data_IF_594643575129
#
_entry.id   IF_594643575129
#
_cell.length_a   1.000
_cell.length_b   1.000
_cell.length_c   1.000
_cell.angle_alpha   90.00
_cell.angle_beta   90.00
_cell.angle_gamma   90.00
#
_symmetry.space_group_name_H-M   'P 1'
#
loop_
_entity.id
_entity.type
_entity.pdbx_description
1 polymer ?
#
# COMPACT_ATOMS: atom_id res chain seq x y z
N UNK A 1 -13.60 -3.21 -5.58
CA UNK A 1 -12.61 -4.05 -5.13
C UNK A 1 -12.48 -4.78 -6.68
N UNK A 2 -11.13 -4.41 -7.07
CA UNK A 2 -10.81 -4.99 -8.46
C UNK A 2 -11.13 -6.70 -8.65
N UNK A 3 -12.18 -6.69 -9.70
CA UNK A 3 -12.62 -7.83 -10.15
C UNK A 3 -11.78 -8.76 -10.80
N UNK A 4 -10.66 -8.05 -11.68
CA UNK A 4 -9.97 -8.34 -12.76
C UNK A 4 -8.43 -8.39 -12.27
N UNK A 5 -7.57 -8.58 -11.37
CA UNK A 5 -6.57 -8.91 -11.24
C UNK A 5 -6.01 -10.21 -10.56
N UNK A 6 -4.59 -10.42 -11.27
CA UNK A 6 -3.97 -11.36 -11.16
C UNK A 6 -2.88 -10.91 -9.99
N UNK A 7 -2.82 -11.62 -8.96
CA UNK A 7 -1.65 -11.24 -8.27
C UNK A 7 -0.05 -11.94 -8.28
N UNK A 8 1.19 -11.55 -8.25
CA UNK A 8 2.10 -12.02 -8.51
C UNK A 8 2.80 -12.14 -6.85
N UNK A 9 3.01 -12.49 -6.14
CA UNK A 9 4.07 -12.73 -5.24
C UNK A 9 5.52 -12.74 -5.83
N UNK A 10 6.29 -11.91 -5.94
CA UNK A 10 7.70 -12.18 -5.91
C UNK A 10 8.83 -12.29 -4.93
N UNK A 11 9.22 -13.38 -4.89
CA UNK A 11 10.35 -13.16 -3.49
C UNK A 11 11.72 -13.43 -4.43
N UNK A 12 13.05 -13.11 -3.53
CA UNK A 12 14.64 -13.54 -3.69
C UNK A 12 14.87 -14.61 -3.24
N UNK A 13 15.16 -15.85 -3.91
CA UNK A 13 15.23 -17.30 -3.93
C UNK A 13 17.05 -17.34 -3.04
N UNK A 14 17.48 -16.44 -3.05
CA UNK A 14 18.77 -16.37 -2.65
C UNK A 14 18.95 -15.70 -0.99
N UNK A 15 17.80 -14.81 -0.84
CA UNK A 15 17.96 -14.35 0.66
C UNK A 15 17.01 -14.98 1.50
N UNK A 16 16.67 -14.38 2.95
CA UNK A 16 15.89 -15.07 3.84
C UNK A 16 14.27 -14.68 3.89
N UNK A 17 14.17 -13.39 2.65
CA UNK A 17 12.76 -13.54 2.34
C UNK A 17 12.06 -14.30 1.97
N UNK A 18 12.43 -16.03 1.81
CA UNK A 18 10.93 -16.56 1.90
C UNK A 18 10.50 -16.82 3.09
N UNK A 19 11.38 -16.48 3.92
CA UNK A 19 10.10 -16.67 5.37
C UNK A 19 9.24 -15.31 5.72
N UNK A 20 8.90 -14.28 4.74
CA UNK A 20 8.06 -13.38 4.81
C UNK A 20 7.10 -13.65 3.97
N UNK A 21 7.11 -14.92 2.73
CA UNK A 21 6.47 -14.63 1.58
C UNK A 21 4.55 -15.49 2.66
N UNK A 22 4.75 -15.97 3.68
CA UNK A 22 3.36 -16.39 3.98
C UNK A 22 2.97 -14.70 4.43
N UNK A 23 3.61 -14.02 5.22
CA UNK A 23 2.88 -12.72 5.61
C UNK A 23 1.95 -11.88 3.87
N UNK A 24 3.24 -12.04 2.69
CA UNK A 24 2.36 -11.49 1.72
C UNK A 24 1.35 -12.12 1.00
N UNK A 25 1.60 -13.19 0.94
CA UNK A 25 -0.16 -14.44 0.93
C UNK A 25 -1.35 -14.02 1.39
N UNK A 26 -0.69 -13.68 2.62
CA UNK A 26 -1.85 -13.54 3.63
C UNK A 26 -2.62 -12.41 3.66
N UNK A 27 -1.97 -11.18 2.85
CA UNK A 27 -2.26 -10.06 2.37
C UNK A 27 -2.76 -9.80 1.13
N UNK A 28 -2.65 -10.89 0.28
CA UNK A 28 -2.94 -11.00 -0.96
C UNK A 28 -4.68 -11.70 -0.64
N UNK A 29 -4.59 -13.10 0.17
CA UNK A 29 -5.77 -13.70 0.49
C UNK A 29 -7.01 -12.26 1.29
N UNK A 30 -6.32 -11.60 1.83
CA UNK A 30 -7.68 -10.46 2.05
C UNK A 30 -7.37 -9.60 1.79
N UNK A 31 -7.58 -9.44 0.03
CA UNK A 31 -7.23 -8.59 -0.59
C UNK A 31 -8.02 -9.07 -1.91
N UNK A 32 -8.08 -10.62 -2.20
CA UNK A 32 -8.73 -11.30 -3.12
C UNK A 32 -8.81 -12.53 -2.55
N UNK A 33 -10.05 -12.54 -1.50
CA UNK A 33 -10.05 -14.32 -1.34
C UNK A 33 -10.04 -15.42 -2.29
N UNK A 34 -10.71 -15.37 -3.02
CA UNK A 34 -10.93 -16.53 -3.74
C UNK A 34 -10.02 -16.74 -4.82
N UNK A 35 -8.82 -15.95 -5.14
CA UNK A 35 -8.45 -16.09 -6.15
C UNK A 35 -6.21 -16.67 -5.47
N UNK A 36 -5.92 -17.62 -6.04
CA UNK A 36 -4.58 -17.96 -6.17
C UNK A 36 -3.77 -17.37 -6.77
N UNK A 37 -2.85 -16.44 -6.08
CA UNK A 37 -1.76 -15.63 -6.48
C UNK A 37 -0.53 -17.22 -7.12
N UNK A 38 0.46 -16.34 -8.17
CA UNK A 38 1.32 -16.50 -8.18
C UNK A 38 2.50 -16.37 -7.31
N UNK A 39 3.18 -17.77 -7.26
CA UNK A 39 4.26 -17.47 -6.38
C UNK A 39 5.22 -17.62 -7.13
N UNK A 40 6.31 -16.59 -7.25
CA UNK A 40 7.80 -16.31 -8.06
C UNK A 40 9.34 -16.26 -7.09
N UNK A 41 10.30 -16.99 -7.52
CA UNK A 41 11.33 -16.75 -6.74
C UNK A 41 12.59 -16.38 -7.71
N UNK A 42 13.04 -15.19 -7.79
CA UNK A 42 14.23 -15.02 -8.38
C UNK A 42 15.38 -15.54 -8.14
N UNK A 43 15.96 -15.27 -8.89
CA UNK A 43 17.67 -15.81 -8.67
C UNK A 43 17.77 -17.31 -8.43
N UNK A 44 16.75 -18.13 -8.84
CA UNK A 44 16.02 -19.50 -7.95
C UNK A 44 17.14 -20.34 -8.97
N UNK A 45 17.71 -20.14 -10.14
CA UNK A 45 18.53 -21.14 -11.33
C UNK A 45 19.64 -20.39 -11.91
N UNK A 46 20.74 -19.88 -10.79
CA UNK A 46 22.02 -19.43 -10.94
C UNK A 46 23.14 -20.52 -10.97
N UNK A 47 24.01 -21.30 -11.82
CA UNK A 47 25.03 -22.07 -11.65
C UNK A 47 24.39 -22.76 -10.57
N UNK A 48 25.18 -23.83 -9.40
CA UNK A 48 25.10 -25.04 -8.83
C UNK A 48 23.80 -24.48 -7.51
N UNK A 49 23.58 -23.07 -7.68
CA UNK A 49 22.54 -22.78 -6.60
C UNK A 49 20.94 -23.21 -6.48
N UNK A 50 20.41 -23.88 -5.86
CA UNK A 50 19.47 -24.32 -5.28
C UNK A 50 18.48 -23.17 -4.19
N UNK A 51 17.62 -22.32 -5.52
CA UNK A 51 16.38 -21.61 -4.50
C UNK A 51 16.39 -22.31 -3.21
N UNK A 52 16.11 -21.41 -2.40
CA UNK A 52 15.19 -21.44 -1.05
C UNK A 52 13.75 -21.52 -1.21
N UNK A 53 13.22 -22.53 -0.54
CA UNK A 53 11.57 -22.24 -0.91
C UNK A 53 10.63 -21.92 0.62
N UNK A 54 10.08 -21.51 0.71
CA UNK A 54 8.87 -21.40 1.61
C UNK A 54 8.44 -22.85 2.23
N UNK A 55 8.50 -22.69 3.75
CA UNK A 55 7.79 -24.12 3.93
C UNK A 55 6.91 -24.78 3.65
N UNK A 56 6.68 -26.40 3.57
CA UNK A 56 5.35 -26.66 3.24
C UNK A 56 4.40 -26.36 3.86
N UNK A 57 3.79 -25.98 5.08
CA UNK A 57 2.92 -25.28 5.59
C UNK A 57 2.28 -24.46 5.22
N UNK A 58 3.32 -23.26 4.94
CA UNK A 58 3.09 -22.07 4.70
C UNK A 58 2.23 -22.12 3.12
N UNK A 59 3.09 -22.78 2.18
CA UNK A 59 2.17 -23.09 0.75
C UNK A 59 1.09 -24.02 0.39
N UNK A 60 0.86 -24.77 1.67
CA UNK A 60 -0.38 -25.42 1.56
C UNK A 60 -1.28 -25.07 2.53
N UNK A 61 -1.44 -23.84 3.29
CA UNK A 61 -2.21 -22.61 3.57
C UNK A 61 -2.74 -22.31 2.91
N UNK A 62 -1.85 -21.58 1.37
CA UNK A 62 -2.78 -21.05 0.42
C UNK A 62 -2.62 -21.51 -0.48
N UNK A 63 -2.95 -23.11 -0.43
CA UNK A 63 -3.29 -24.26 -1.83
C UNK A 63 -2.08 -23.72 -3.01
N UNK A 64 -0.84 -23.60 -2.56
CA UNK A 64 0.30 -23.48 -3.57
C UNK A 64 1.00 -24.95 -3.20
N UNK A 65 1.38 -25.51 -4.40
CA UNK A 65 2.41 -26.89 -4.54
C UNK A 65 3.70 -26.07 -4.58
N UNK A 66 5.02 -26.93 -4.11
CA UNK A 66 5.92 -26.44 -4.36
C UNK A 66 6.83 -26.34 -5.51
N UNK A 67 6.12 -26.90 -6.91
CA UNK A 67 5.94 -27.23 -8.22
C UNK A 67 5.57 -26.41 -8.94
N UNK A 68 4.54 -26.08 -8.11
CA UNK A 68 3.44 -24.60 -8.87
C UNK A 68 4.51 -23.25 -8.36
N UNK A 69 5.61 -23.29 -7.58
CA UNK A 69 6.60 -22.28 -7.46
C UNK A 69 7.25 -22.06 -9.46
N UNK A 70 6.91 -20.81 -9.56
CA UNK A 70 7.75 -20.60 -10.82
C UNK A 70 9.38 -19.93 -10.37
N UNK A 71 9.74 -20.39 -10.99
CA UNK A 71 11.56 -19.95 -10.82
C UNK A 71 12.34 -19.84 -11.49
N UNK A 72 12.73 -18.00 -11.68
CA UNK A 72 13.56 -17.58 -12.53
C UNK A 72 14.96 -17.12 -12.17
N UNK A 73 16.07 -17.48 -12.94
CA UNK A 73 17.08 -16.86 -13.16
C UNK A 73 16.98 -15.54 -13.76
N UNK A 74 17.99 -14.60 -12.92
CA UNK A 74 18.07 -13.62 -13.42
C UNK A 74 18.76 -13.02 -14.08
N UNK A 75 19.71 -14.17 -14.44
CA UNK A 75 21.35 -14.39 -14.94
C UNK A 75 20.84 -14.54 -16.53
N UNK A 76 19.91 -15.99 -16.68
CA UNK A 76 20.23 -16.27 -17.93
C UNK A 76 18.43 -16.15 -18.59
N UNK A 77 17.63 -15.57 -17.95
CA UNK A 77 16.20 -15.41 -18.32
C UNK A 77 15.42 -16.65 -18.48
N UNK A 78 15.72 -17.85 -17.63
CA UNK A 78 15.06 -18.67 -17.82
C UNK A 78 14.01 -18.83 -16.64
N UNK A 79 12.65 -19.30 -16.96
CA UNK A 79 11.36 -19.13 -16.49
C UNK A 79 10.78 -18.25 -17.00
N UNK A 80 11.40 -17.15 -17.54
CA UNK A 80 10.62 -15.84 -17.93
C UNK A 80 9.29 -16.67 -18.97
N UNK A 81 9.99 -17.07 -19.76
CA UNK A 81 8.67 -17.96 -21.05
C UNK A 81 7.54 -18.63 -20.38
N UNK A 82 8.20 -19.36 -19.26
CA UNK A 82 6.51 -20.01 -18.52
C UNK A 82 6.10 -18.79 -17.84
N UNK A 83 6.73 -18.07 -17.07
CA UNK A 83 5.89 -17.11 -16.42
C UNK A 83 4.84 -16.56 -17.78
N UNK A 84 5.06 -15.81 -18.62
CA UNK A 84 4.71 -15.33 -19.36
C UNK A 84 3.30 -16.14 -19.82
N UNK A 85 3.52 -17.59 -20.40
CA UNK A 85 2.10 -18.47 -20.52
C UNK A 85 1.51 -18.49 -19.04
N UNK A 86 1.80 -18.42 -17.80
CA UNK A 86 1.05 -18.46 -17.10
C UNK A 86 0.11 -17.68 -16.59
N UNK A 87 0.60 -16.27 -16.96
CA UNK A 87 0.44 -15.14 -16.93
C UNK A 87 -1.13 -15.08 -17.92
N UNK A 88 -0.58 -15.45 -19.11
CA UNK A 88 -1.25 -15.54 -20.50
C UNK A 88 -2.66 -16.66 -19.98
N UNK A 89 -2.21 -17.88 -19.76
CA UNK A 89 -3.42 -18.49 -19.26
C UNK A 89 -4.28 -17.96 -18.46
N UNK A 90 -3.78 -17.27 -17.28
CA UNK A 90 -4.64 -16.74 -16.01
C UNK A 90 -5.43 -15.63 -16.36
N UNK A 91 -4.90 -15.21 -17.60
CA UNK A 91 -5.82 -14.14 -18.11
C UNK A 91 -7.20 -14.67 -19.12
N UNK A 92 -6.87 -15.70 -20.01
CA UNK A 92 -7.28 -16.20 -20.49
C UNK A 92 -8.24 -17.26 -19.66
N UNK A 93 -7.88 -17.76 -18.95
CA UNK A 93 -8.84 -18.53 -18.03
C UNK A 93 -9.76 -17.76 -16.66
N UNK A 94 -9.02 -16.30 -16.79
CA UNK A 94 -10.59 -15.36 -16.08
C UNK A 94 -11.66 -15.23 -16.81
N UNK A 95 -12.86 -16.12 -16.01
CA UNK A 95 -14.23 -15.75 -16.69
C UNK A 95 -14.23 -13.72 -17.08
N UNK A 96 -13.23 -13.33 -18.15
CA UNK A 96 -13.59 -12.35 -18.63
C UNK A 96 -14.98 -12.52 -19.33
N UNK A 97 -15.72 -11.67 -18.89
CA UNK A 97 -17.32 -11.49 -19.77
C UNK A 97 -17.01 -11.46 -21.21
N UNK A 98 -17.63 -12.58 -22.01
CA UNK A 98 -17.96 -12.15 -23.30
C UNK A 98 -18.66 -11.03 -23.87
N UNK A 99 -19.15 -11.00 -23.16
CA UNK A 99 -20.16 -9.65 -23.53
C UNK A 99 -19.16 -8.42 -23.32
N UNK A 100 -17.89 -8.04 -23.03
CA UNK A 100 -17.33 -6.77 -23.19
C UNK A 100 -16.69 -6.28 -24.24
N UNK A 101 -16.17 -7.59 -25.27
CA UNK A 101 -15.81 -7.76 -26.38
C UNK A 101 -16.78 -6.87 -27.89
N UNK A 102 -17.49 -6.11 -27.12
CA UNK A 102 -18.47 -5.67 -28.24
C UNK A 102 -17.07 -4.50 -29.06
N UNK A 103 -17.64 -4.29 -30.25
CA UNK A 103 -16.40 -3.36 -31.25
C UNK A 103 -16.97 -2.18 -30.11
N UNK A 104 -18.17 -1.54 -29.70
CA UNK A 104 -18.04 -0.69 -29.00
C UNK A 104 -17.71 -0.09 -28.05
N UNK A 105 -17.59 -1.30 -26.90
CA UNK A 105 -16.42 -1.12 -26.01
C UNK A 105 -14.99 -0.78 -26.57
N UNK A 106 -14.35 -1.81 -27.27
CA UNK A 106 -13.20 -2.04 -27.80
C UNK A 106 -12.81 -0.27 -28.26
N UNK A 107 -13.75 0.09 -29.22
CA UNK A 107 -12.72 1.35 -29.75
C UNK A 107 -13.72 2.34 -28.85
N UNK A 108 -14.51 2.34 -27.44
CA UNK A 108 -14.46 3.24 -26.71
C UNK A 108 -12.98 3.05 -25.70
N UNK A 109 -12.67 2.11 -25.61
CA UNK A 109 -11.28 2.01 -24.81
C UNK A 109 -10.23 2.64 -25.57
N UNK A 110 -10.10 2.28 -26.59
CA UNK A 110 -9.11 2.86 -27.27
C UNK A 110 -9.24 4.12 -27.82
N UNK A 111 -10.51 4.87 -27.78
CA UNK A 111 -10.69 6.49 -27.31
C UNK A 111 -10.07 7.51 -26.48
N UNK A 112 -10.51 6.30 -25.12
CA UNK A 112 -10.23 6.88 -23.37
C UNK A 112 -8.19 6.82 -23.63
N UNK A 113 -7.55 5.90 -24.19
CA UNK A 113 -6.57 6.17 -24.18
C UNK A 113 -5.53 6.73 -25.03
N UNK A 114 -6.78 7.09 -26.16
CA UNK A 114 -5.80 8.51 -26.95
C UNK A 114 -6.10 9.52 -26.39
N UNK A 115 -7.56 9.69 -25.97
CA UNK A 115 -7.35 11.16 -25.03
C UNK A 115 -6.35 11.29 -23.53
N UNK A 116 -5.91 10.04 -23.15
CA UNK A 116 -5.23 10.04 -22.13
C UNK A 116 -3.78 10.78 -22.90
N UNK A 117 -3.33 10.09 -23.98
CA UNK A 117 -1.92 10.26 -24.54
C UNK A 117 -1.70 11.92 -24.88
N UNK A 118 -3.40 12.38 -25.13
CA UNK A 118 -3.43 13.71 -25.70
C UNK A 118 -3.32 14.74 -24.45
N UNK A 119 -4.09 14.37 -23.70
CA UNK A 119 -3.80 15.30 -22.77
C UNK A 119 -2.23 15.33 -21.83
N UNK A 120 -1.74 13.97 -21.81
CA UNK A 120 -0.45 14.17 -21.31
C UNK A 120 0.72 14.78 -22.34
N UNK A 121 0.20 14.62 -23.35
CA UNK A 121 1.57 15.78 -23.98
C UNK A 121 1.33 17.04 -23.66
N UNK A 122 -0.10 17.58 -23.50
CA UNK A 122 -0.47 18.80 -23.18
C UNK A 122 0.04 19.30 -22.07
N UNK A 123 0.63 18.34 -20.70
CA UNK A 123 0.63 18.61 -19.48
C UNK A 123 -0.39 18.78 -19.34
N UNK A 124 -1.62 18.65 -19.56
CA UNK A 124 -2.95 18.66 -18.57
C UNK A 124 -3.58 17.84 -17.70
N UNK A 125 -4.22 17.77 -16.61
CA UNK A 125 -4.36 16.64 -15.67
C UNK A 125 -5.14 15.38 -16.94
N UNK A 126 -4.99 14.01 -15.99
CA UNK A 126 -5.33 13.07 -16.51
C UNK A 126 -6.75 12.64 -16.17
N UNK A 127 -7.78 13.88 -15.96
CA UNK A 127 -9.20 13.42 -15.77
C UNK A 127 -10.09 14.37 -17.01
N UNK A 128 -11.34 14.03 -17.42
CA UNK A 128 -11.84 14.83 -17.89
C UNK A 128 -13.74 14.72 -17.37
N UNK A 129 -14.37 15.68 -17.78
CA UNK A 129 -15.90 16.07 -17.61
C UNK A 129 -16.70 14.49 -17.85
N UNK A 130 -17.75 13.98 -17.25
CA UNK A 130 -18.86 13.23 -17.61
C UNK A 130 -19.25 13.43 -18.83
N UNK A 131 -19.40 14.45 -18.87
CA UNK A 131 -19.79 15.03 -20.51
C UNK A 131 -18.91 14.89 -21.90
N UNK A 132 -18.10 15.09 -21.51
CA UNK A 132 -16.43 14.42 -22.64
C UNK A 132 -16.87 13.05 -22.43
N UNK A 133 -16.65 12.62 -21.72
CA UNK A 133 -16.59 10.85 -21.36
C UNK A 133 -18.07 10.39 -22.55
N UNK A 134 -19.01 11.17 -22.32
CA UNK A 134 -20.56 10.46 -22.59
C UNK A 134 -20.21 11.10 -24.05
N UNK A 135 -19.46 12.44 -24.30
CA UNK A 135 -19.25 12.85 -25.90
C UNK A 135 -18.70 11.77 -26.67
N UNK A 136 -17.80 11.09 -26.19
CA UNK A 136 -16.83 9.93 -26.41
C UNK A 136 -18.00 8.72 -27.01
N UNK A 137 -18.64 8.14 -25.85
CA UNK A 137 -19.55 7.10 -26.03
C UNK A 137 -20.03 7.05 -27.16
N UNK A 138 -20.96 8.18 -27.08
CA UNK A 138 -21.95 8.64 -28.59
C UNK A 138 -21.79 8.14 -29.71
N UNK A 139 -20.12 9.14 -29.87
CA UNK A 139 -19.27 8.61 -31.36
C UNK A 139 -18.72 7.03 -31.13
N UNK A 140 -19.20 6.63 -30.50
CA UNK A 140 -18.36 5.37 -30.24
C UNK A 140 -19.76 3.98 -30.40
N UNK A 141 -20.96 4.91 -30.57
CA UNK A 141 -22.39 4.07 -31.07
C UNK A 141 -23.21 3.55 -29.68
N UNK A 142 -22.57 3.78 -28.62
CA UNK A 142 -23.47 3.60 -27.03
C UNK A 142 -23.86 5.05 -27.08
N UNK A 143 -25.35 4.55 -27.18
CA UNK A 143 -26.36 5.40 -27.33
C UNK A 143 -27.73 5.99 -26.09
N UNK A 144 -27.65 4.66 -25.98
CA UNK A 144 -28.42 4.76 -24.20
C UNK A 144 -27.55 4.82 -23.08
N UNK A 145 -28.18 5.82 -21.77
CA UNK A 145 -27.35 6.05 -20.91
C UNK A 145 -26.82 4.38 -20.03
N UNK A 146 -28.12 4.10 -20.23
CA UNK A 146 -27.85 2.04 -19.53
C UNK A 146 -26.37 1.63 -19.93
N UNK A 147 -26.45 1.75 -21.92
CA UNK A 147 -24.73 1.15 -22.42
C UNK A 147 -23.63 2.16 -22.19
N UNK A 148 -23.80 3.17 -22.14
CA UNK A 148 -22.86 4.35 -21.41
C UNK A 148 -22.16 3.85 -19.90
N UNK A 149 -23.09 3.63 -19.04
CA UNK A 149 -22.93 3.25 -17.90
C UNK A 149 -21.96 1.86 -17.82
N UNK A 150 -22.71 0.86 -18.04
CA UNK A 150 -22.08 -0.54 -18.53
C UNK A 150 -20.87 -0.24 -19.31
N UNK A 151 -20.57 0.62 -20.07
CA UNK A 151 -19.60 0.61 -20.28
C UNK A 151 -18.25 1.74 -19.60
N UNK A 152 -18.61 2.33 -18.98
CA UNK A 152 -18.07 3.15 -17.83
C UNK A 152 -17.33 1.79 -16.50
N UNK A 153 -18.33 1.00 -16.02
CA UNK A 153 -18.17 0.44 -15.37
C UNK A 153 -17.50 -0.51 -15.77
N UNK A 154 -17.45 -1.16 -16.89
CA UNK A 154 -16.37 -1.85 -17.52
C UNK A 154 -14.76 -1.69 -17.77
N UNK A 155 -15.05 -0.61 -18.09
CA UNK A 155 -13.48 0.18 -18.32
C UNK A 155 -13.23 0.39 -16.59
N UNK A 156 -14.10 0.92 -15.73
CA UNK A 156 -13.35 1.15 -14.33
C UNK A 156 -12.58 -0.20 -13.53
N UNK A 157 -13.71 -1.28 -14.15
CA UNK A 157 -13.31 -2.51 -13.77
C UNK A 157 -11.92 -3.30 -14.03
N UNK A 158 -11.74 -2.81 -15.28
CA UNK A 158 -10.13 -3.23 -16.00
C UNK A 158 -9.06 -2.26 -15.52
N UNK A 159 -9.48 -0.92 -14.75
CA UNK A 159 -8.37 -0.02 -14.24
C UNK A 159 -8.13 1.02 -15.40
N UNK A 160 -9.20 1.14 -16.39
CA UNK A 160 -8.57 1.74 -17.40
C UNK A 160 -9.29 3.19 -17.14
N UNK A 161 -9.83 3.05 -16.36
CA UNK A 161 -10.33 4.65 -16.19
C UNK A 161 -11.07 4.72 -14.49
N UNK A 162 -11.29 5.56 -13.97
CA UNK A 162 -12.34 5.55 -12.64
C UNK A 162 -13.41 6.91 -12.60
N UNK A 163 -14.83 6.46 -11.98
CA UNK A 163 -15.91 7.59 -12.15
C UNK A 163 -15.89 7.29 -10.75
N UNK A 164 -15.77 8.32 -9.87
CA UNK A 164 -16.21 8.22 -8.13
C UNK A 164 -17.22 9.30 -7.76
N UNK A 165 -18.19 9.00 -8.32
CA UNK A 165 -19.55 9.44 -8.45
C UNK A 165 -20.44 9.96 -7.07
N UNK A 166 -20.00 9.26 -6.15
CA UNK A 166 -19.91 9.05 -4.65
C UNK A 166 -18.96 10.10 -3.81
N UNK A 167 -18.09 10.73 -4.72
CA UNK A 167 -17.47 11.71 -3.69
C UNK A 167 -17.52 12.94 -4.20
N UNK A 168 -17.57 13.92 -2.64
CA UNK A 168 -18.55 15.28 -3.23
C UNK A 168 -17.28 16.12 -3.86
N UNK A 169 -17.83 16.83 -5.34
CA UNK A 169 -16.46 17.58 -6.30
C UNK A 169 -16.42 16.76 -6.86
N UNK A 170 -16.42 15.66 -7.31
CA UNK A 170 -15.60 14.64 -8.22
C UNK A 170 -17.03 14.03 -8.46
N UNK A 171 -18.34 14.02 -8.70
CA UNK A 171 -19.65 13.47 -9.05
C UNK A 171 -19.49 13.97 -11.04
N UNK A 172 -18.82 14.44 -11.44
CA UNK A 172 -18.89 14.86 -12.58
C UNK A 172 -17.31 14.55 -13.68
N UNK A 173 -16.27 13.82 -12.41
CA UNK A 173 -14.80 13.60 -12.84
C UNK A 173 -14.88 12.65 -13.49
N UNK A 174 -14.38 12.27 -14.31
CA UNK A 174 -13.27 10.83 -14.86
C UNK A 174 -11.98 10.77 -15.09
N UNK A 175 -11.35 10.25 -13.98
CA UNK A 175 -10.19 9.96 -13.88
C UNK A 175 -9.50 9.03 -14.99
N UNK A 176 -8.98 9.56 -16.70
CA UNK A 176 -8.60 8.38 -17.32
C UNK A 176 -7.40 7.68 -17.36
N UNK A 177 -6.16 8.18 -16.08
CA UNK A 177 -5.50 7.90 -16.37
C UNK A 177 -5.40 7.49 -14.50
N UNK A 178 -5.39 6.16 -13.86
CA UNK A 178 -5.76 5.66 -12.79
C UNK A 178 -4.33 5.52 -11.95
N UNK A 179 -3.36 5.49 -12.74
CA UNK A 179 -1.92 5.26 -12.24
C UNK A 179 -1.66 6.79 -11.93
N UNK A 180 -1.63 8.37 -13.02
CA UNK A 180 -1.84 9.39 -12.36
C UNK A 180 -2.39 10.05 -11.51
N UNK A 181 -3.51 8.73 -11.09
CA UNK A 181 -4.07 9.54 -9.39
C UNK A 181 -3.01 8.65 -8.52
N UNK A 182 -2.91 7.80 -8.80
CA UNK A 182 -2.01 6.88 -7.74
C UNK A 182 -0.49 7.39 -7.38
N UNK A 183 0.12 8.08 -8.53
CA UNK A 183 1.37 8.94 -8.76
C UNK A 183 0.68 10.34 -7.69
N UNK A 184 -0.43 11.01 -7.90
CA UNK A 184 -1.06 11.86 -7.13
C UNK A 184 -0.63 12.05 -5.59
N UNK A 185 -1.25 10.71 -5.72
CA UNK A 185 -1.78 9.95 -3.85
C UNK A 185 -0.47 9.58 -3.09
N UNK A 186 0.77 8.92 -3.87
CA UNK A 186 2.19 8.85 -3.48
C UNK A 186 2.75 10.82 -3.53
N UNK A 187 2.37 11.47 -3.97
CA UNK A 187 3.15 12.75 -3.76
C UNK A 187 2.85 13.22 -2.24
N UNK A 188 1.66 12.48 -1.50
CA UNK A 188 1.48 13.06 -0.52
C UNK A 188 1.44 12.49 0.80
N UNK A 189 1.52 10.94 0.50
CA UNK A 189 1.90 10.02 1.42
C UNK A 189 2.86 9.21 0.74
N UNK A 190 4.16 10.25 1.58
CA UNK A 190 5.65 10.24 0.80
C UNK A 190 6.85 10.17 2.19
N UNK A 191 7.45 9.25 1.79
CA UNK A 191 8.36 9.52 2.88
C UNK A 191 9.93 9.98 2.25
N UNK A 192 9.67 10.41 0.88
CA UNK A 192 10.70 11.69 0.08
C UNK A 192 10.98 12.84 0.93
N UNK A 193 11.92 12.86 1.55
CA UNK A 193 12.44 14.54 1.96
C UNK A 193 12.08 15.84 1.27
N UNK A 194 11.97 15.97 -0.04
CA UNK A 194 11.30 17.36 -0.66
C UNK A 194 10.24 17.47 -0.57
N UNK A 195 9.19 16.26 -1.07
CA UNK A 195 7.99 16.01 -0.95
C UNK A 195 7.42 16.33 0.46
N UNK A 196 8.44 15.61 1.58
CA UNK A 196 7.68 16.37 2.68
C UNK A 196 7.67 18.10 3.01
N UNK A 197 8.98 18.52 2.24
CA UNK A 197 9.22 19.43 2.80
C UNK A 197 7.95 20.63 2.35
N UNK A 198 8.22 19.77 0.85
CA UNK A 198 6.97 20.48 -0.16
C UNK A 198 5.62 21.01 0.45
N UNK A 199 4.93 20.03 1.07
CA UNK A 199 3.70 19.78 2.24
C UNK A 199 4.02 20.76 3.49
N UNK A 200 5.35 20.96 4.06
CA UNK A 200 5.44 21.23 5.17
C UNK A 200 4.90 20.64 5.78
N UNK A 201 5.39 19.15 5.75
CA UNK A 201 4.88 17.88 6.63
C UNK A 201 5.76 17.97 8.19
N UNK A 202 5.15 18.23 9.09
CA UNK A 202 5.54 18.14 10.52
C UNK A 202 5.12 16.97 10.97
N UNK A 203 5.67 15.59 11.35
CA UNK A 203 5.08 14.44 12.34
C UNK A 203 3.87 13.77 11.27
N UNK A 204 3.37 14.06 10.20
CA UNK A 204 2.58 13.31 9.34
C UNK A 204 1.28 14.48 9.34
N UNK A 205 1.55 15.77 10.01
CA UNK A 205 0.95 17.08 10.01
C UNK A 205 1.19 17.79 8.97
N UNK A 206 0.13 18.37 8.12
CA UNK A 206 0.57 19.97 7.07
C UNK A 206 -0.98 20.61 7.17
N UNK A 207 -0.66 21.80 7.03
CA UNK A 207 -2.30 23.05 6.21
C UNK A 207 -2.52 22.37 5.07
N UNK A 208 -4.23 22.48 5.20
CA UNK A 208 -4.80 22.52 4.25
C UNK A 208 -4.12 23.45 2.62
N UNK A 209 -4.20 24.58 2.96
CA UNK A 209 -3.60 25.22 1.82
C UNK A 209 -2.22 24.77 1.55
N UNK A 210 -1.46 23.92 1.64
CA UNK A 210 -0.41 23.29 1.45
C UNK A 210 -0.75 22.11 0.91
N UNK A 211 -1.48 21.49 1.17
CA UNK A 211 -1.88 20.00 0.43
C UNK A 211 -2.77 20.60 -0.63
N UNK A 212 -3.33 21.44 -0.65
CA UNK A 212 -4.40 21.71 -2.31
C UNK A 212 -3.00 22.30 -2.94
N UNK A 213 -2.36 22.87 -2.70
CA UNK A 213 -1.43 23.63 -3.17
C UNK A 213 -0.35 22.19 -4.26
N UNK A 214 0.30 20.79 -3.46
CA UNK A 214 0.30 19.84 -3.84
C UNK A 214 -0.45 19.20 -5.06
N UNK A 215 -2.13 19.51 -4.92
CA UNK A 215 -3.28 18.84 -5.61
C UNK A 215 -2.81 19.76 -6.78
N UNK A 216 -3.08 21.39 -6.70
CA UNK A 216 -3.21 22.13 -7.76
C UNK A 216 -2.06 21.79 -8.69
N UNK A 217 -0.85 21.72 -8.59
CA UNK A 217 0.11 21.57 -9.06
C UNK A 217 0.17 20.37 -9.99
N UNK A 218 -0.21 19.61 -9.51
CA UNK A 218 -0.56 18.37 -10.35
C UNK A 218 -1.93 18.37 -11.15
N UNK A 219 -2.84 19.22 -10.55
CA UNK A 219 -3.98 19.32 -11.43
C UNK A 219 -4.29 21.05 -12.06
N UNK A 220 -3.69 21.47 -12.51
CA UNK A 220 -4.21 23.29 -12.47
C UNK A 220 -5.79 22.92 -13.10
N UNK A 221 -6.00 24.46 -12.88
CA UNK A 221 -7.63 25.04 -12.72
C UNK A 221 -7.76 25.05 -14.09
N UNK A 222 -8.61 23.74 -14.95
CA UNK A 222 -8.50 23.35 -16.46
C UNK A 222 -9.49 24.58 -17.23
N UNK A 223 -9.27 24.94 -18.24
CA UNK A 223 -10.22 25.79 -18.96
C UNK A 223 -11.39 25.49 -19.24
N UNK A 224 -11.90 24.33 -18.68
CA UNK A 224 -13.51 23.83 -18.59
C UNK A 224 -14.51 23.95 -16.66
N UNK A 225 -13.46 25.32 -16.33
CA UNK A 225 -14.05 26.01 -15.43
C UNK A 225 -14.68 25.23 -14.06
N UNK A 226 -13.63 23.93 -13.68
CA UNK A 226 -14.09 23.44 -12.85
C UNK A 226 -12.65 22.98 -11.21
N UNK A 227 -12.27 23.62 -10.50
CA UNK A 227 -11.25 23.16 -9.78
C UNK A 227 -11.63 22.03 -8.71
N UNK A 228 -10.80 20.93 -9.36
CA UNK A 228 -11.70 19.23 -8.47
C UNK A 228 -10.60 19.28 -7.85
N UNK A 229 -9.80 20.10 -6.97
CA UNK A 229 -8.68 19.94 -6.31
C UNK A 229 -9.41 19.98 -4.91
N UNK A 230 -10.68 20.21 -4.54
CA UNK A 230 -11.24 20.23 -3.10
C UNK A 230 -11.98 18.32 -3.50
N UNK A 231 -12.29 18.42 -4.33
CA UNK A 231 -13.26 16.68 -4.92
C UNK A 231 -11.60 15.64 -4.82
N UNK A 232 -10.76 16.16 -4.84
CA UNK A 232 -9.49 15.28 -5.00
C UNK A 232 -8.69 14.93 -3.73
N UNK A 233 -9.02 16.33 -2.45
CA UNK A 233 -8.77 15.99 -1.58
C UNK A 233 -9.29 15.62 -0.40
N UNK A 234 -10.96 15.24 -0.85
CA UNK A 234 -12.10 14.31 -0.39
C UNK A 234 -11.90 13.22 -0.92
N UNK A 235 -11.35 12.24 -1.96
CA UNK A 235 -11.69 11.15 -2.49
C UNK A 235 -9.92 10.69 -1.81
N UNK A 236 -9.03 11.48 -1.18
CA UNK A 236 -8.03 11.04 -0.66
C UNK A 236 -8.28 11.03 0.97
N UNK A 237 -9.82 11.48 2.01
CA UNK A 237 -9.96 11.51 2.98
C UNK A 237 -10.80 9.85 2.80
N UNK A 238 -11.62 9.87 1.92
CA UNK A 238 -12.88 8.80 1.00
C UNK A 238 -11.66 7.40 1.31
N UNK A 239 -10.72 7.42 1.02
CA UNK A 239 -9.86 6.38 0.82
C UNK A 239 -8.51 6.51 2.11
N UNK A 240 -9.17 7.41 2.85
CA UNK A 240 -8.22 6.89 4.52
C UNK A 240 -6.52 7.17 4.69
N UNK A 241 -5.98 8.35 3.42
CA UNK A 241 -4.71 8.68 3.54
C UNK A 241 -4.71 10.13 4.21
N UNK A 242 -6.11 10.53 3.91
CA UNK A 242 -5.95 12.04 4.65
C UNK A 242 -7.06 12.59 5.50
N UNK A 243 -6.70 13.08 6.67
CA UNK A 243 -8.19 13.92 7.22
C UNK A 243 -8.19 15.78 7.40
N UNK A 244 -9.15 15.88 7.22
CA UNK A 244 -9.02 17.56 7.11
C UNK A 244 -10.19 17.92 8.47
N UNK A 245 -8.61 18.88 9.11
CA UNK A 245 -9.15 18.99 10.48
C UNK A 245 -10.30 20.39 10.20
N UNK A 246 -11.47 20.79 11.24
CA UNK A 246 -12.00 21.98 11.18
C UNK A 246 -10.89 22.95 11.72
N UNK A 247 -9.55 23.15 11.94
CA UNK A 247 -8.90 24.29 12.10
C UNK A 247 -7.72 24.75 10.50
N UNK A 248 -8.13 24.29 9.32
CA UNK A 248 -7.65 24.46 8.50
C UNK A 248 -6.12 23.73 8.21
N UNK A 249 -6.54 22.02 9.13
CA UNK A 249 -5.08 21.57 8.96
C UNK A 249 -5.37 20.19 8.50
N UNK A 250 -4.37 19.00 8.34
CA UNK A 250 -4.57 18.25 7.52
C UNK A 250 -3.61 16.75 8.46
N UNK A 251 -4.24 15.50 8.93
CA UNK A 251 -3.54 14.39 9.18
C UNK A 251 -3.08 13.86 8.20
N UNK A 252 -1.98 12.92 7.58
CA UNK A 252 -1.85 11.87 6.49
C UNK A 252 -1.41 10.86 7.59
N UNK A 253 -2.05 9.72 7.80
CA UNK A 253 -2.05 8.67 9.03
C UNK A 253 -1.12 8.24 9.03
N UNK A 254 -0.78 7.63 7.34
CA UNK A 254 0.15 6.90 7.12
C UNK A 254 1.63 7.23 7.47
N UNK A 255 1.85 8.39 7.58
CA UNK A 255 3.15 9.33 7.59
C UNK A 255 3.21 9.92 9.07
N UNK A 256 2.05 9.72 10.03
CA UNK A 256 2.44 9.29 11.17
C UNK A 256 3.41 8.90 12.37
N UNK A 257 3.61 9.26 13.12
CA UNK A 257 4.76 8.58 14.40
C UNK A 257 3.77 6.87 14.68
N UNK A 258 5.11 6.03 14.78
CA UNK A 258 4.92 4.67 15.19
C UNK A 258 4.61 4.78 16.56
N UNK A 259 3.43 4.17 16.92
CA UNK A 259 3.82 4.32 18.20
C UNK A 259 3.13 2.78 18.80
N UNK A 260 3.62 1.83 17.78
CA UNK A 260 2.82 0.45 18.01
C UNK A 260 3.76 -0.69 19.48
N UNK A 261 4.56 0.10 19.85
CA UNK A 261 6.07 -0.79 20.78
C UNK A 261 5.62 -0.60 22.02
N UNK A 262 4.48 0.89 22.35
CA UNK A 262 4.86 1.46 23.69
C UNK A 262 3.08 0.32 24.22
N UNK A 263 3.56 0.40 25.09
CA UNK A 263 2.71 -0.59 26.00
C UNK A 263 1.41 -0.07 26.02
N UNK A 264 0.69 -0.94 25.76
CA UNK A 264 -1.16 -0.61 26.91
C UNK A 264 -1.11 0.55 28.18
N UNK A 265 -0.59 -0.28 29.28
CA UNK A 265 -0.14 0.14 30.13
C UNK A 265 0.33 2.02 29.76
N UNK A 266 1.28 2.10 29.05
CA UNK A 266 2.03 3.18 29.01
C UNK A 266 0.75 4.11 28.25
N UNK A 267 -0.31 3.82 27.66
CA UNK A 267 -1.12 4.59 27.17
C UNK A 267 -2.19 5.09 27.98
N UNK A 268 -2.57 3.91 28.84
CA UNK A 268 -3.30 3.90 29.87
C UNK A 268 -2.50 4.91 31.06
N UNK A 269 -1.69 5.08 31.01
CA UNK A 269 -0.74 5.95 32.45
C UNK A 269 -1.00 7.58 31.79
N UNK A 270 -1.08 7.55 30.19
CA UNK A 270 -0.91 9.23 29.72
C UNK A 270 -2.21 9.64 30.34
N UNK A 271 -3.89 8.67 29.49
CA UNK A 271 -4.95 8.66 29.95
C UNK A 271 -4.78 9.33 31.61
N UNK A 272 -4.56 8.69 32.49
CA UNK A 272 -4.55 9.41 34.05
C UNK A 272 -4.25 10.62 34.27
N UNK A 273 -2.31 10.35 33.54
CA UNK A 273 -1.85 12.08 33.94
C UNK A 273 -2.10 13.12 33.56
N UNK A 274 -2.48 13.01 32.46
CA UNK A 274 -2.92 15.00 31.94
C UNK A 274 -4.54 15.06 32.13
N UNK A 275 -4.06 15.53 33.74
CA UNK A 275 -4.55 16.33 34.37
C UNK A 275 -5.69 17.60 33.33
N UNK A 276 -6.67 18.24 33.56
CA UNK A 276 -7.06 19.24 32.53
C UNK A 276 -6.26 20.82 33.06
N UNK A 277 -5.45 22.11 32.07
CA UNK A 277 -5.52 22.70 32.34
C UNK A 277 -6.23 23.89 33.50
N UNK A 278 -5.91 24.91 33.78
CA UNK A 278 -6.46 25.13 34.83
C UNK A 278 -7.64 26.16 34.44
N UNK A 279 -8.30 25.44 33.45
CA UNK A 279 -9.38 26.00 33.42
C UNK A 279 -10.82 25.00 32.77
N UNK A 280 -10.41 23.95 33.04
CA UNK A 280 -11.65 22.56 33.61
C UNK A 280 -12.13 23.05 34.80
N UNK A 281 -13.27 23.45 35.24
CA UNK A 281 -13.81 23.18 36.43
C UNK A 281 -13.49 22.00 37.42
N UNK A 282 -13.99 21.47 38.16
CA UNK A 282 -13.70 20.56 38.89
C UNK A 282 -14.22 19.68 38.76
N UNK A 283 -13.17 18.35 38.10
CA UNK A 283 -14.04 16.99 37.88
C UNK A 283 -14.80 16.53 39.19
N UNK A 284 -16.05 15.73 38.47
CA UNK A 284 -16.90 15.07 39.73
C UNK A 284 -16.08 14.23 40.27
N UNK A 285 -16.44 14.29 41.73
CA UNK A 285 -15.28 13.48 42.80
C UNK A 285 -15.49 12.44 42.80
N UNK A 286 -15.65 11.21 41.46
CA UNK A 286 -16.33 9.67 41.66
C UNK A 286 -15.41 8.93 41.19
N UNK A 287 -15.12 7.81 41.57
CA UNK A 287 -14.20 6.50 40.80
C UNK A 287 -14.79 6.28 39.32
N UNK A 288 -13.48 6.97 38.53
CA UNK A 288 -13.47 6.96 36.81
C UNK A 288 -13.84 5.66 36.63
N UNK A 289 -14.81 5.58 36.05
CA UNK A 289 -15.28 4.47 35.14
C UNK A 289 -14.94 4.50 33.67
N UNK A 290 -13.80 3.26 33.35
CA UNK A 290 -13.17 3.17 32.62
C UNK A 290 -14.22 2.11 31.48
N UNK A 291 -14.56 2.00 30.35
CA UNK A 291 -14.42 0.72 29.64
C UNK A 291 -13.57 0.62 28.70
N UNK A 292 -13.10 -0.39 28.24
CA UNK A 292 -12.67 -1.04 27.29
C UNK A 292 -12.82 -2.24 26.33
N UNK A 293 -12.59 -2.13 25.36
CA UNK A 293 -12.73 -3.27 24.09
C UNK A 293 -11.50 -3.55 23.81
N UNK A 294 -11.18 -4.98 23.67
CA UNK A 294 -10.13 -5.71 22.50
C UNK A 294 -10.70 -6.18 21.78
N UNK A 295 -9.94 -5.84 20.75
CA UNK A 295 -10.26 -6.79 19.59
C UNK A 295 -8.79 -7.92 19.42
N UNK A 296 -8.69 -9.17 18.80
CA UNK A 296 -8.04 -9.66 18.72
C UNK A 296 -7.79 -10.28 17.11
N UNK A 297 -7.25 -9.60 15.98
CA UNK A 297 -7.53 -10.59 15.04
C UNK A 297 -6.03 -10.75 14.08
N UNK A 298 -6.33 -12.05 13.77
CA UNK A 298 -5.53 -12.70 12.73
C UNK A 298 -4.41 -11.97 12.51
N UNK A 299 -4.94 -11.25 11.39
CA UNK A 299 -4.36 -9.59 10.38
C UNK A 299 -5.43 -8.78 10.31
N UNK A 300 -4.21 -7.42 10.30
CA UNK A 300 -4.97 -6.32 10.18
C UNK A 300 -3.98 -5.41 9.14
N UNK A 301 -4.98 -4.87 8.33
CA UNK A 301 -3.69 -4.64 7.18
C UNK A 301 -3.61 -3.01 7.41
N UNK A 302 -2.37 -2.60 7.94
CA UNK A 302 -2.29 -0.67 7.81
C UNK A 302 -3.67 0.26 7.33
N UNK A 303 -3.71 -0.27 5.85
CA UNK A 303 -4.61 0.99 5.41
C UNK A 303 -5.80 0.77 5.81
N UNK A 304 -6.20 -0.12 6.38
CA UNK A 304 -7.63 -0.53 7.15
C UNK A 304 -7.82 0.57 8.59
N UNK A 305 -6.52 0.24 9.20
CA UNK A 305 -6.28 0.92 10.77
C UNK A 305 -5.99 2.58 10.66
N UNK A 306 -5.29 2.73 9.13
CA UNK A 306 -5.57 4.54 8.57
C UNK A 306 -6.72 4.64 8.19
N UNK A 307 -7.44 4.26 7.47
CA UNK A 307 -9.10 4.33 7.20
C UNK A 307 -9.78 4.33 8.54
N UNK A 308 -10.20 3.40 9.28
CA UNK A 308 -10.33 3.68 10.74
C UNK A 308 -9.97 5.23 11.61
N UNK A 309 -8.99 5.23 11.58
CA UNK A 309 -9.04 6.09 12.42
C UNK A 309 -9.44 7.63 11.57
N UNK A 310 -8.67 8.01 9.99
CA UNK A 310 -10.03 9.26 9.60
C UNK A 310 -10.95 8.63 9.84
N UNK A 311 -12.12 7.98 9.85
CA UNK A 311 -13.04 7.50 9.84
C UNK A 311 -13.58 8.05 11.04
N UNK A 312 -12.86 7.72 12.30
CA UNK A 312 -13.18 7.93 13.79
C UNK A 312 -12.98 9.41 13.82
N UNK A 313 -12.15 10.32 13.30
CA UNK A 313 -12.21 12.03 13.37
C UNK A 313 -12.97 12.27 12.90
N UNK A 314 -14.08 12.04 11.74
CA UNK A 314 -14.59 12.37 10.88
C UNK A 314 -16.15 12.35 11.53
N UNK A 315 -16.49 10.99 13.00
CA UNK A 315 -17.28 11.09 12.86
C UNK A 315 -17.78 11.31 14.60
N UNK A 316 -16.69 11.95 15.08
CA UNK A 316 -16.63 12.74 15.92
C UNK A 316 -16.12 14.18 16.03
N UNK A 317 -17.01 15.21 15.47
CA UNK A 317 -16.44 16.86 14.77
C UNK A 317 -15.96 17.28 16.46
N UNK A 318 -17.07 17.07 17.32
CA UNK A 318 -17.02 17.79 18.67
C UNK A 318 -15.85 17.20 19.38
N UNK A 319 -15.20 16.67 19.36
CA UNK A 319 -13.89 15.74 19.91
C UNK A 319 -12.63 16.54 19.50
N UNK A 320 -12.05 17.14 20.64
CA UNK A 320 -10.84 17.68 20.49
C UNK A 320 -9.87 16.75 20.80
N UNK A 321 -8.46 16.66 19.29
CA UNK A 321 -7.80 15.79 19.16
C UNK A 321 -6.40 16.15 19.97
N UNK A 322 -6.41 15.27 21.03
CA UNK A 322 -5.17 15.64 21.51
C UNK A 322 -3.89 15.36 21.35
N UNK A 323 -4.30 14.25 20.89
CA UNK A 323 -2.92 13.36 20.22
C UNK A 323 -3.42 12.18 19.04
N UNK A 324 -2.47 12.41 17.91
CA UNK A 324 -2.25 11.10 17.23
C UNK A 324 -1.36 10.52 16.73
N UNK A 325 -0.94 9.01 16.36
CA UNK A 325 0.05 8.37 15.99
C UNK A 325 -0.74 7.43 14.60
N UNK A 326 0.62 6.89 14.36
CA UNK A 326 -0.37 5.58 12.81
C UNK A 326 -1.38 4.87 13.17
N UNK A 327 -1.31 4.21 13.80
CA UNK A 327 -2.66 3.42 14.44
C UNK A 327 -3.33 3.79 15.59
N UNK A 328 -3.31 4.87 15.80
CA UNK A 328 -4.55 5.70 17.10
C UNK A 328 -4.48 6.73 17.10
N UNK A 329 -5.33 7.30 17.80
CA UNK A 329 -5.81 8.31 18.58
C UNK A 329 -6.13 8.96 20.20
N UNK A 330 -6.28 9.90 20.31
CA UNK A 330 -6.34 10.43 21.90
C UNK A 330 -7.43 11.42 21.91
N UNK A 331 -9.05 11.45 22.06
CA UNK A 331 -9.62 12.23 21.46
C UNK A 331 -10.63 12.47 23.07
N UNK A 332 -10.69 14.05 23.21
CA UNK A 332 -11.56 14.56 24.48
C UNK A 332 -13.00 15.23 24.15
N UNK A 333 -14.46 14.71 24.37
CA UNK A 333 -15.43 14.92 24.35
C UNK A 333 -15.85 16.29 25.10
N UNK A 334 -16.72 17.14 24.99
CA UNK A 334 -17.52 18.51 25.30
C UNK A 334 -17.58 17.54 26.96
N UNK A 335 -18.10 16.44 26.93
CA UNK A 335 -18.57 16.14 28.17
C UNK A 335 -17.43 15.55 29.30
N UNK A 336 -16.42 15.61 28.78
CA UNK A 336 -14.92 15.62 29.54
C UNK A 336 -14.69 13.84 29.17
N UNK A 337 -14.87 12.65 28.42
CA UNK A 337 -14.99 11.69 28.05
C UNK A 337 -13.27 11.84 27.33
N UNK A 338 -12.93 11.03 27.44
CA UNK A 338 -11.36 10.72 27.11
C UNK A 338 -11.30 9.18 26.15
N UNK A 339 -11.63 9.41 24.88
CA UNK A 339 -11.27 7.90 23.52
C UNK A 339 -10.24 7.80 23.10
N UNK A 340 -9.61 6.42 23.21
CA UNK A 340 -8.50 6.24 23.08
C UNK A 340 -8.39 4.87 22.16
N UNK A 341 -8.05 5.33 21.09
CA UNK A 341 -7.90 3.69 20.10
C UNK A 341 -6.12 3.89 19.83
N UNK A 342 -6.06 2.08 20.02
CA UNK A 342 -4.48 1.64 20.18
C UNK A 342 -4.52 0.71 19.09
N UNK A 343 -3.58 0.64 18.39
CA UNK A 343 -3.09 -0.54 17.80
C UNK A 343 -2.10 -0.83 18.33
N UNK A 344 -1.91 -2.51 19.26
CA UNK A 344 0.11 -3.10 19.80
C UNK A 344 0.04 -4.30 18.89
N UNK A 345 0.92 -4.05 18.10
CA UNK A 345 1.39 -5.44 17.45
C UNK A 345 2.21 -6.28 18.50
N UNK A 346 2.33 -7.48 18.67
CA UNK A 346 3.01 -8.30 19.77
C UNK A 346 4.20 -8.17 19.05
N UNK A 347 5.51 -7.84 19.42
CA UNK A 347 7.18 -8.21 19.27
C UNK A 347 6.68 -9.69 19.25
N UNK A 348 6.82 -10.28 17.77
CA UNK A 348 7.04 -12.10 17.96
C UNK A 348 8.56 -12.20 17.52
N UNK A 349 8.72 -12.53 19.05
CA UNK A 349 10.38 -12.82 19.18
C UNK A 349 10.95 -13.50 18.11
N UNK A 350 11.15 -12.88 16.91
CA UNK A 350 11.33 -13.54 16.32
C UNK A 350 13.28 -14.51 16.70
N UNK A 351 13.28 -15.72 17.22
CA UNK A 351 13.98 -16.21 17.94
C UNK A 351 15.28 -16.12 16.63
N UNK A 352 16.46 -15.35 17.13
CA UNK A 352 17.70 -15.27 16.01
C UNK A 352 17.85 -16.52 15.98
N UNK A 353 18.17 -16.58 14.77
CA UNK A 353 18.68 -18.24 13.78
C UNK A 353 20.11 -18.44 14.67
N UNK A 354 20.22 -19.63 14.81
CA UNK A 354 20.90 -19.83 15.47
C UNK A 354 22.59 -19.93 14.46
N UNK A 355 23.36 -18.53 14.65
CA UNK A 355 24.59 -18.77 14.13
C UNK A 355 25.31 -20.07 14.26
N UNK A 356 24.71 -20.96 13.90
CA UNK A 356 25.49 -22.63 13.83
C UNK A 356 26.63 -22.24 12.55
N UNK A 357 27.92 -21.96 12.77
CA UNK A 357 29.07 -22.00 12.23
C UNK A 357 30.59 -21.24 12.62
N UNK A 358 31.06 -20.89 13.38
CA UNK A 358 32.45 -20.68 13.41
C UNK A 358 32.76 -21.00 14.71
N UNK A 359 33.01 -22.32 14.74
CA UNK A 359 34.10 -23.63 15.68
C UNK A 359 34.42 -24.51 14.99
N UNK A 360 35.17 -24.17 14.13
CA UNK A 360 36.15 -25.42 13.47
C UNK A 360 37.28 -24.52 13.05
N UNK A 361 38.39 -23.90 13.51
CA UNK A 361 39.79 -24.38 13.01
C UNK A 361 40.69 -23.83 14.16
N UNK A 362 40.92 -24.51 15.20
CA UNK A 362 42.37 -24.42 15.44
C UNK A 362 42.97 -25.92 16.33
N UNK A 363 43.18 -26.15 15.26
CA UNK A 363 44.90 -27.36 15.84
C UNK A 363 45.39 -27.23 15.37
N UNK A 364 47.27 -27.08 15.67
CA UNK A 364 48.42 -27.87 14.63
C UNK A 364 48.96 -26.85 14.12
N UNK A 365 49.61 -25.81 14.97
CA UNK A 365 51.23 -25.67 13.71
C UNK A 365 52.41 -25.82 15.15
N UNK A 366 53.41 -27.19 14.48
CA UNK A 366 54.74 -27.47 15.66
C UNK A 366 55.81 -26.06 15.04
N UNK A 367 56.47 -25.89 16.22
CA UNK A 367 57.31 -24.93 15.84
C UNK A 367 58.35 -24.85 15.16
N UNK A 368 59.02 -24.30 14.28
CA UNK A 368 59.99 -23.71 14.06
C UNK A 368 61.54 -23.97 14.73
N UNK A 369 62.05 -25.26 13.79
CA UNK A 369 64.02 -25.17 14.03
C UNK A 369 64.38 -24.99 12.90
N UNK A 370 65.60 -23.30 12.69
CA UNK A 370 66.15 -23.26 11.93
C UNK A 370 67.51 -23.17 12.05
N UNK A 371 68.21 -24.15 11.43
CA UNK A 371 69.61 -24.16 11.14
C UNK A 371 69.74 -24.80 9.73
N UNK A 372 70.51 -23.89 8.50
CA UNK A 372 71.29 -23.73 7.70
C UNK A 372 72.15 -25.19 7.46
N UNK A 373 72.33 -25.50 6.34
CA UNK A 373 73.40 -25.41 5.05
C UNK A 373 73.30 -26.48 3.92
N UNK A 374 74.08 -25.95 3.30
CA UNK A 374 74.82 -26.11 1.56
C UNK A 374 74.64 -27.74 0.97
N UNK A 375 74.18 -27.57 -0.01
CA UNK A 375 75.08 -28.62 -1.07
C UNK A 375 74.32 -29.09 -2.62
N UNK A 376 74.75 -27.99 -3.45
CA UNK A 376 74.64 -28.97 -4.80
C UNK A 376 74.25 -30.53 -4.79
N UNK A 377 73.79 -31.05 -6.29
CA UNK A 377 74.12 -31.20 -6.82
C UNK A 377 73.05 -32.09 -7.91
N UNK A 378 72.95 -31.68 -9.20
CA UNK A 378 72.08 -31.81 -10.88
C UNK A 378 71.57 -33.41 -10.67
N UNK A 379 71.37 -33.38 -12.12
CA UNK A 379 69.48 -34.04 -11.98
C UNK A 379 69.86 -35.81 -12.49
N UNK A 380 68.49 -36.24 -13.41
CA UNK A 380 68.63 -37.42 -14.08
C UNK A 380 67.77 -38.42 -13.47
N UNK A 381 67.02 -38.67 -13.76
CA UNK A 381 66.13 -39.73 -14.96
C UNK A 381 64.65 -39.54 -14.93
#
# INVERSE_FOLDING_TARGET
MVREAQYVTVYNGRSGDMNLVGDFLDRVQLLVPKKKPLLVATHAVEGDFIAQVPSVPVLEAHGIKADDIIRLSSMTGDGVDKLQHVICDAAVNTPAHTDWLSPANLEMREQVRKMRKALARAGEPLLITLGEFEGMAKRCNLQTPDDRRSCMDRLSDMGELRHFSEVPGLESAVVIDPKWLADLMARIVTTDAGRMAELGMENGWTSMKALERVVQSVCPASSSGGSWVDGLVRLMQHCGLVYASPDEMAVIPPMLPDRMTQSLKSHRAALVVEQPGPQSGPLPAGPRRWWSVQYKYGRLLDHRLSRLLCRLLLLLPDAEVLDVWRFGARLRRPEGDVLAMTCTRGQHKVRPAMQAGEDLQLRAKPPMHAHSRAGTYDPIK
#
